data_IF_483831961066
#
_entry.id   IF_483831961066
#
_cell.length_a   1.000
_cell.length_b   1.000
_cell.length_c   1.000
_cell.angle_alpha   90.00
_cell.angle_beta   90.00
_cell.angle_gamma   90.00
#
_symmetry.space_group_name_H-M   'P 1'
#
loop_
_entity.id
_entity.type
_entity.pdbx_description
1 polymer ?
#
# COMPACT_ATOMS: atom_id res chain seq x y z
N UNK A 1 -24.14 -8.71 -1.25
CA UNK A 1 -23.95 -9.85 -2.06
C UNK A 1 -22.07 -9.92 -2.90
N UNK A 2 -21.34 -10.57 -2.29
CA UNK A 2 -20.25 -10.35 -3.20
C UNK A 2 -20.09 -10.37 -4.30
N UNK A 3 -19.65 -9.28 -5.01
CA UNK A 3 -19.89 -8.91 -6.33
C UNK A 3 -18.77 -10.46 -7.26
N UNK A 4 -19.36 -10.92 -7.85
CA UNK A 4 -18.48 -11.95 -8.90
C UNK A 4 -17.52 -11.44 -9.23
N UNK A 5 -16.40 -11.75 -8.54
CA UNK A 5 -15.55 -10.83 -9.35
C UNK A 5 -14.15 -10.96 -8.66
N UNK A 6 -12.82 -11.10 -9.39
CA UNK A 6 -11.60 -11.17 -8.85
C UNK A 6 -11.31 -10.12 -7.39
N UNK A 7 -10.82 -10.59 -6.86
CA UNK A 7 -9.79 -10.13 -5.55
C UNK A 7 -8.52 -10.09 -6.28
N UNK A 8 -8.10 -8.70 -6.25
CA UNK A 8 -6.50 -8.75 -6.37
C UNK A 8 -5.42 -7.99 -5.35
N UNK A 9 -4.87 -8.67 -5.01
CA UNK A 9 -3.67 -7.82 -4.11
C UNK A 9 -2.48 -7.57 -4.92
N UNK A 10 -2.25 -6.45 -4.70
CA UNK A 10 -1.01 -5.37 -5.17
C UNK A 10 -0.23 -5.44 -4.10
N UNK A 11 0.98 -6.24 -4.21
CA UNK A 11 1.91 -5.87 -3.03
C UNK A 11 3.08 -4.57 -3.71
N UNK A 12 3.03 -3.39 -2.44
CA UNK A 12 4.11 -2.13 -2.69
C UNK A 12 5.27 -1.97 -1.34
N UNK A 13 6.08 -2.45 -0.38
CA UNK A 13 6.45 -2.57 0.53
C UNK A 13 6.84 -1.05 0.83
N UNK A 14 7.73 -0.90 -0.34
CA UNK A 14 8.79 1.07 0.08
C UNK A 14 7.74 1.63 -0.71
N UNK A 15 8.68 2.79 0.18
CA UNK A 15 8.09 4.73 -0.71
C UNK A 15 7.24 4.79 0.41
N UNK A 16 6.97 6.21 -0.11
CA UNK A 16 5.66 6.63 0.95
C UNK A 16 4.31 6.52 -0.02
N UNK A 17 3.49 5.65 0.21
CA UNK A 17 2.46 5.26 -0.88
C UNK A 17 1.07 5.73 -0.38
N UNK A 18 0.70 7.18 -0.94
CA UNK A 18 -0.88 7.47 -0.20
C UNK A 18 -1.76 8.05 -1.33
N UNK A 19 -3.27 8.08 -1.28
CA UNK A 19 -4.03 8.24 -2.25
C UNK A 19 -4.04 9.73 -3.10
N UNK A 20 -4.33 10.78 -1.97
CA UNK A 20 -3.85 12.01 -2.08
C UNK A 20 -2.90 12.85 -2.09
N UNK A 21 -2.62 13.83 -3.53
CA UNK A 21 -1.08 14.61 -2.82
C UNK A 21 0.18 13.56 -2.94
N UNK A 22 0.11 12.32 -3.54
CA UNK A 22 1.94 11.66 -3.25
C UNK A 22 2.51 12.51 -3.67
N UNK A 23 3.60 12.17 -2.40
CA UNK A 23 4.86 12.86 -2.57
C UNK A 23 6.31 12.87 -3.45
N UNK A 24 6.06 12.51 -4.52
CA UNK A 24 6.79 12.59 -5.38
C UNK A 24 7.81 13.24 -6.00
N UNK A 25 9.32 12.42 -5.34
CA UNK A 25 10.72 13.55 -5.55
C UNK A 25 11.25 13.60 -4.31
N UNK A 26 10.26 12.91 -3.16
CA UNK A 26 10.55 13.44 -1.94
C UNK A 26 12.18 12.50 -1.35
N UNK A 27 11.99 11.89 -1.90
CA UNK A 27 13.38 10.59 -1.78
C UNK A 27 13.02 9.54 -3.25
N UNK A 28 14.99 8.98 -3.01
CA UNK A 28 14.80 7.66 -4.03
C UNK A 28 13.86 6.24 -3.75
N UNK A 29 12.83 5.93 -2.75
CA UNK A 29 11.74 5.18 -2.58
C UNK A 29 10.78 5.81 -3.30
N UNK A 30 9.91 7.22 -3.50
CA UNK A 30 8.77 7.59 -3.69
C UNK A 30 8.94 8.46 -5.18
N UNK A 31 8.90 7.77 -5.88
CA UNK A 31 8.89 8.28 -7.66
C UNK A 31 7.85 7.35 -7.90
N UNK A 32 8.12 7.43 -9.44
CA UNK A 32 7.76 7.05 -10.64
C UNK A 32 6.76 5.19 -10.09
N UNK A 33 7.43 4.66 -9.44
CA UNK A 33 7.09 3.74 -9.04
C UNK A 33 5.72 3.49 -8.27
N UNK A 34 6.03 4.61 -6.99
CA UNK A 34 4.19 4.84 -6.35
C UNK A 34 3.76 5.29 -7.00
N UNK A 35 3.51 5.99 -8.05
CA UNK A 35 1.90 6.70 -9.05
C UNK A 35 2.03 5.57 -10.00
N UNK A 36 2.98 5.01 -10.12
CA UNK A 36 2.40 3.41 -10.91
C UNK A 36 1.55 2.61 -10.48
N UNK A 37 2.05 2.17 -9.19
CA UNK A 37 1.24 0.93 -8.61
C UNK A 37 0.08 2.03 -8.05
N UNK A 38 0.01 3.51 -8.01
CA UNK A 38 -1.32 4.32 -7.47
C UNK A 38 -2.40 4.21 -8.72
N UNK A 39 -1.73 4.54 -9.99
CA UNK A 39 -2.08 4.41 -11.38
C UNK A 39 -3.11 3.02 -11.67
N UNK A 40 -2.29 1.91 -11.41
CA UNK A 40 -2.44 0.36 -11.39
C UNK A 40 -3.48 0.22 -10.89
N UNK A 41 -3.58 0.41 -9.20
CA UNK A 41 -4.67 -0.14 -8.36
C UNK A 41 -5.86 0.08 -9.24
N UNK A 42 -6.22 2.04 -9.19
CA UNK A 42 -7.20 2.88 -9.73
C UNK A 42 -7.94 1.95 -10.79
N UNK A 43 -6.69 1.73 -12.08
CA UNK A 43 -7.31 1.26 -12.86
C UNK A 43 -7.99 -0.36 -13.01
N UNK A 44 -7.09 -1.38 -12.31
CA UNK A 44 -7.96 -2.55 -12.01
C UNK A 44 -8.87 -2.61 -11.48
N UNK A 45 -9.00 -1.82 -10.18
CA UNK A 45 -10.66 -1.33 -9.60
C UNK A 45 -11.70 -0.70 -10.41
N UNK A 46 -11.57 -0.42 -11.97
CA UNK A 46 -12.79 0.18 -12.66
C UNK A 46 -12.94 -1.04 -13.75
N UNK A 47 -12.18 -2.10 -13.54
CA UNK A 47 -12.77 -3.16 -14.62
C UNK A 47 -13.96 -4.00 -14.05
N UNK A 48 -15.20 -4.28 -14.64
CA UNK A 48 -16.28 -5.15 -14.31
C UNK A 48 -16.18 -6.00 -13.50
N UNK A 49 -14.83 -7.12 -14.25
CA UNK A 49 -14.65 -8.34 -13.43
C UNK A 49 -13.76 -8.05 -12.38
N UNK A 50 -13.63 -6.78 -11.82
CA UNK A 50 -12.37 -6.92 -10.63
C UNK A 50 -13.48 -6.21 -8.87
N UNK A 51 -13.75 -6.98 -8.25
CA UNK A 51 -14.77 -7.33 -6.90
C UNK A 51 -13.58 -6.18 -5.95
N UNK A 52 -12.73 -5.97 -6.23
CA UNK A 52 -11.30 -5.59 -5.33
C UNK A 52 -10.19 -5.40 -5.49
N UNK A 53 -9.82 -4.29 -5.60
CA UNK A 53 -8.13 -4.40 -5.06
C UNK A 53 -7.82 -3.59 -3.56
N UNK A 54 -6.76 -4.32 -3.11
CA UNK A 54 -5.91 -3.85 -2.54
C UNK A 54 -4.59 -3.74 -2.63
N UNK A 55 -3.98 -2.55 -2.66
CA UNK A 55 -2.68 -2.08 -2.33
C UNK A 55 -1.92 -2.30 -1.42
N UNK A 56 -1.54 -3.54 -0.68
CA UNK A 56 -1.14 -3.25 0.36
C UNK A 56 0.61 -3.02 -0.11
N UNK A 57 0.57 -1.92 1.48
CA UNK A 57 2.09 -1.46 2.08
C UNK A 57 2.29 -1.31 3.37
N UNK A 58 3.08 -0.54 3.72
CA UNK A 58 3.47 -0.71 4.97
C UNK A 58 3.11 0.57 5.86
N UNK A 59 2.70 -0.04 7.47
CA UNK A 59 2.20 1.36 7.71
C UNK A 59 3.42 2.47 8.94
N UNK A 60 3.21 3.18 8.38
CA UNK A 60 4.57 4.05 9.10
C UNK A 60 3.88 5.41 9.88
N UNK A 61 4.34 5.46 11.16
CA UNK A 61 3.72 6.30 12.01
C UNK A 61 5.13 6.83 12.44
N UNK A 62 5.79 7.78 11.84
CA UNK A 62 6.60 8.68 12.27
C UNK A 62 6.39 10.12 11.95
N UNK A 63 7.53 10.85 13.04
CA UNK A 63 7.20 12.15 13.18
C UNK A 63 7.40 13.28 11.79
N UNK A 64 8.61 12.53 11.10
CA UNK A 64 9.15 13.42 9.64
C UNK A 64 8.33 12.90 8.69
N UNK A 65 7.00 12.28 8.40
CA UNK A 65 6.10 12.10 7.14
C UNK A 65 4.70 12.31 7.50
N UNK A 66 3.77 12.62 7.23
CA UNK A 66 2.55 12.42 7.08
C UNK A 66 1.88 11.75 8.10
N UNK A 67 0.64 11.98 8.64
CA UNK A 67 0.20 11.52 9.62
C UNK A 67 -1.02 10.30 8.68
N UNK A 68 -0.93 10.84 7.30
CA UNK A 68 -1.71 9.73 6.13
C UNK A 68 -1.20 8.22 5.87
N UNK A 69 0.30 8.33 6.74
CA UNK A 69 0.93 7.22 6.15
C UNK A 69 0.74 6.07 7.38
N UNK A 70 -0.16 6.98 8.86
CA UNK A 70 -0.67 5.95 9.71
C UNK A 70 -1.93 5.73 9.63
N UNK A 71 -2.73 5.84 8.72
CA UNK A 71 -4.16 5.35 8.62
C UNK A 71 -3.87 3.93 7.45
N UNK A 72 -4.55 3.13 8.47
CA UNK A 72 -4.55 1.77 7.98
C UNK A 72 -5.02 1.41 6.50
N UNK A 73 -6.33 2.30 6.54
CA UNK A 73 -6.79 2.24 5.06
C UNK A 73 -7.18 3.29 4.53
N UNK A 74 -7.07 3.14 3.21
CA UNK A 74 -7.01 4.23 2.48
C UNK A 74 -7.87 4.27 0.99
N UNK A 75 -9.27 4.77 0.37
CA UNK A 75 -9.71 4.56 -0.47
C UNK A 75 -9.01 5.23 -1.40
N UNK A 76 -8.63 4.59 -3.08
CA UNK A 76 -8.06 4.75 -3.77
C UNK A 76 -9.65 5.10 -4.42
N UNK A 77 -10.52 4.14 -5.05
CA UNK A 77 -11.42 4.19 -5.36
C UNK A 77 -12.69 3.47 -4.81
N UNK A 78 -13.94 3.00 -5.85
CA UNK A 78 -14.82 2.33 -4.88
C UNK A 78 -14.54 1.06 -4.69
N UNK A 79 -13.61 -0.03 -5.93
CA UNK A 79 -12.58 -1.26 -5.62
C UNK A 79 -11.53 -1.40 -5.25
N UNK A 80 -11.00 -0.28 -5.33
CA UNK A 80 -9.89 -0.31 -4.85
C UNK A 80 -8.64 0.77 -3.69
N UNK A 81 -8.40 0.09 -2.98
CA UNK A 81 -7.75 0.97 -1.36
C UNK A 81 -6.42 0.55 -1.37
N UNK A 82 -5.89 1.14 -0.15
CA UNK A 82 -4.28 1.43 0.08
C UNK A 82 -4.78 0.56 1.56
N UNK A 83 -3.66 -0.43 2.11
CA UNK A 83 -3.94 -1.13 2.97
C UNK A 83 -2.46 -1.11 3.50
N UNK A 84 -2.65 -0.71 5.14
CA UNK A 84 -0.87 -0.65 5.76
C UNK A 84 -1.03 -1.37 6.46
N UNK A 85 0.40 -2.23 6.57
CA UNK A 85 0.46 -3.60 7.31
C UNK A 85 1.72 -3.08 8.32
N UNK A 86 1.65 -3.65 9.46
CA UNK A 86 3.07 -3.24 10.67
C UNK A 86 4.20 -4.23 9.61
N UNK A 87 5.72 -3.72 9.81
CA UNK A 87 6.36 -4.01 9.57
C UNK A 87 7.60 -3.91 9.49
N UNK A 88 8.86 -3.92 10.28
CA UNK A 88 9.86 -3.27 10.77
C UNK A 88 9.39 -1.94 11.43
N UNK A 89 8.67 -2.13 12.73
CA UNK A 89 8.17 -0.99 13.44
C UNK A 89 7.31 0.13 13.34
N UNK A 90 7.82 1.32 13.21
CA UNK A 90 6.49 2.16 12.89
C UNK A 90 7.27 3.57 12.28
N UNK A 91 8.72 3.58 12.28
CA UNK A 91 9.42 4.39 11.39
C UNK A 91 9.75 4.43 10.00
N UNK A 92 9.62 5.58 9.65
CA UNK A 92 10.09 5.10 8.24
C UNK A 92 11.33 4.62 7.85
N UNK A 93 11.47 3.60 6.85
CA UNK A 93 12.25 2.73 6.66
C UNK A 93 12.85 2.56 5.42
N UNK A 94 13.94 2.95 4.71
CA UNK A 94 14.34 2.51 3.00
C UNK A 94 14.54 1.75 2.83
N UNK A 95 14.65 1.00 1.25
CA UNK A 95 13.98 -0.29 1.16
C UNK A 95 15.40 -0.82 0.74
N UNK A 96 16.72 -0.53 0.98
CA UNK A 96 17.63 -1.10 1.43
C UNK A 96 17.87 -2.08 2.82
N UNK A 97 16.65 -1.76 3.65
CA UNK A 97 16.88 -1.59 5.10
C UNK A 97 15.70 -2.65 5.55
N UNK A 98 15.11 -3.03 4.27
CA UNK A 98 13.45 -3.43 4.63
C UNK A 98 13.87 -5.22 4.92
N UNK A 99 15.06 -5.80 4.58
CA UNK A 99 15.07 -7.14 3.83
C UNK A 99 14.89 -7.99 5.76
N UNK A 100 15.20 -7.46 6.36
CA UNK A 100 14.95 -7.90 8.18
C UNK A 100 13.60 -8.11 8.23
N UNK A 101 12.60 -7.26 7.82
CA UNK A 101 11.27 -7.18 8.31
C UNK A 101 10.35 -7.91 7.31
N UNK A 102 11.20 -8.66 6.51
CA UNK A 102 9.72 -9.64 4.99
C UNK A 102 9.17 -10.47 6.47
N UNK A 103 9.53 -11.38 6.79
CA UNK A 103 8.86 -12.15 7.39
C UNK A 103 8.17 -11.56 8.41
N UNK A 104 7.63 -10.71 9.37
CA UNK A 104 6.80 -9.61 9.82
C UNK A 104 5.76 -9.21 8.90
N UNK A 105 6.52 -8.55 7.43
CA UNK A 105 5.40 -8.10 6.56
C UNK A 105 4.45 -9.50 6.21
N UNK A 106 5.09 -10.40 5.85
CA UNK A 106 4.87 -11.70 5.20
C UNK A 106 3.21 -12.18 6.42
N UNK A 107 3.62 -12.85 7.90
CA UNK A 107 2.91 -12.79 8.91
C UNK A 107 1.54 -11.94 9.06
N UNK A 108 1.61 -10.55 8.71
CA UNK A 108 0.96 -9.75 9.11
C UNK A 108 -0.10 -9.84 7.40
N UNK A 109 0.62 -9.76 6.35
CA UNK A 109 0.22 -10.22 5.55
C UNK A 109 -1.20 -11.59 4.65
N UNK A 110 -0.48 -12.69 5.66
CA UNK A 110 -1.45 -13.72 5.58
C UNK A 110 -2.38 -13.30 6.63
N UNK A 111 -2.20 -12.78 8.07
CA UNK A 111 -3.58 -12.20 9.08
C UNK A 111 -4.72 -12.16 8.40
N UNK A 112 -3.99 -10.91 7.26
CA UNK A 112 -4.86 -9.85 6.13
C UNK A 112 -5.69 -10.10 5.57
N UNK A 113 -5.48 -11.45 4.92
CA UNK A 113 -6.65 -11.93 3.55
C UNK A 113 -7.24 -13.07 4.50
N UNK A 114 -6.90 -13.67 5.20
CA UNK A 114 -7.50 -15.11 6.45
C UNK A 114 -8.94 -14.19 6.72
#
# INVERSE_FOLDING_TARGET
MPRDGLYIMCISLHGLIRNDSPELGRDADTGGQVKYVLELARTLGALADVSRVDLVTRFIKDKNVSSDYSVPTENISENARIVRLRCGGRKYIRKELLWPHLEEFIDNGIKYIK
#
